data_IF_303032749939
#
_entry.id   IF_303032749939
#
_cell.length_a   1.000
_cell.length_b   1.000
_cell.length_c   1.000
_cell.angle_alpha   90.00
_cell.angle_beta   90.00
_cell.angle_gamma   90.00
#
_symmetry.space_group_name_H-M   'P 1'
#
loop_
_entity.id
_entity.type
_entity.pdbx_description
1 polymer ?
#
# COMPACT_ATOMS: atom_id res chain seq x y z
N UNK A 1 -14.32 1.79 -6.15
CA UNK A 1 -14.43 1.22 -4.63
C UNK A 1 -15.75 0.62 -4.51
N UNK A 2 -15.72 -0.60 -4.20
CA UNK A 2 -17.13 -0.89 -3.87
C UNK A 2 -17.37 -1.98 -2.36
N UNK A 3 -18.61 -1.19 -2.25
CA UNK A 3 -19.05 -1.24 -0.14
C UNK A 3 -20.48 -1.89 -0.43
N UNK A 4 -20.63 -2.76 1.12
CA UNK A 4 -21.68 -3.23 1.49
C UNK A 4 -22.06 -2.42 2.06
N UNK A 5 -21.88 -1.02 2.98
CA UNK A 5 -22.14 -0.17 3.67
C UNK A 5 -22.78 1.09 2.59
N UNK A 6 -23.61 1.85 3.19
CA UNK A 6 -24.12 2.91 2.05
C UNK A 6 -23.30 4.23 1.85
N UNK A 7 -22.53 4.17 0.70
CA UNK A 7 -21.92 5.53 0.84
C UNK A 7 -22.62 6.60 0.69
N UNK A 8 -22.22 7.52 1.73
CA UNK A 8 -22.87 8.73 2.11
C UNK A 8 -22.37 10.04 1.79
N UNK A 9 -21.15 9.93 0.77
CA UNK A 9 -20.37 10.94 0.05
C UNK A 9 -19.13 10.52 -1.03
N UNK A 10 -19.03 11.23 -1.68
CA UNK A 10 -17.51 11.06 -3.03
C UNK A 10 -16.91 11.86 -2.61
N UNK A 11 -15.32 11.95 -2.81
CA UNK A 11 -14.47 12.67 -2.82
C UNK A 11 -13.78 12.57 -4.00
N UNK A 12 -13.52 13.89 -4.65
CA UNK A 12 -12.74 14.30 -5.90
C UNK A 12 -12.12 15.13 -5.99
N UNK A 13 -10.49 15.20 -6.24
CA UNK A 13 -9.39 16.12 -6.02
C UNK A 13 -9.63 16.80 -7.58
N UNK A 14 -10.09 16.67 -8.92
CA UNK A 14 -9.85 16.35 -9.82
C UNK A 14 -9.45 18.14 -10.23
N UNK A 15 -9.17 19.36 -9.68
CA UNK A 15 -8.34 20.41 -10.00
C UNK A 15 -7.21 20.28 -9.20
N UNK A 16 -6.93 18.75 -8.37
CA UNK A 16 -5.09 18.91 -8.10
C UNK A 16 -4.78 17.46 -8.01
N UNK A 17 -5.55 16.38 -8.44
CA UNK A 17 -5.44 15.32 -8.79
C UNK A 17 -6.22 14.60 -9.37
N UNK A 18 -5.56 13.75 -10.58
CA UNK A 18 -6.45 12.95 -11.08
C UNK A 18 -7.13 11.82 -10.70
N UNK A 19 -8.30 11.92 -10.94
CA UNK A 19 -9.85 10.89 -10.37
C UNK A 19 -8.97 9.55 -10.94
N UNK A 20 -8.34 9.02 -11.71
CA UNK A 20 -7.67 7.89 -12.14
C UNK A 20 -6.92 7.83 -11.21
N UNK A 21 -6.01 8.52 -10.33
CA UNK A 21 -4.79 8.38 -9.55
C UNK A 21 -5.31 8.08 -7.98
N UNK A 22 -6.18 9.04 -7.81
CA UNK A 22 -6.88 9.38 -6.26
C UNK A 22 -8.51 9.64 -6.35
N UNK A 23 -8.71 8.99 -5.34
CA UNK A 23 -10.58 9.57 -4.91
C UNK A 23 -10.63 8.36 -3.93
N UNK A 24 -11.94 9.15 -3.48
CA UNK A 24 -12.36 8.27 -2.10
C UNK A 24 -14.17 8.25 -2.04
N UNK A 25 -14.51 7.85 -1.20
CA UNK A 25 -15.81 7.95 -0.49
C UNK A 25 -15.92 8.24 1.55
N UNK A 26 -17.05 8.50 1.37
CA UNK A 26 -17.25 8.21 3.20
C UNK A 26 -18.19 7.37 3.07
N UNK A 27 -18.56 6.04 3.70
CA UNK A 27 -19.35 5.23 3.52
C UNK A 27 -19.66 5.27 5.48
N UNK A 28 -21.43 4.48 5.77
CA UNK A 28 -21.73 4.61 7.10
C UNK A 28 -21.26 2.90 7.52
N UNK A 29 -21.12 2.84 8.74
CA UNK A 29 -20.87 1.56 8.93
C UNK A 29 -21.71 1.52 10.40
N UNK A 30 -22.84 0.89 10.42
CA UNK A 30 -23.86 0.88 11.45
C UNK A 30 -23.88 2.14 11.95
N UNK A 31 -23.82 3.55 11.76
CA UNK A 31 -24.28 5.07 12.18
C UNK A 31 -22.60 5.48 12.54
N UNK A 32 -21.31 4.87 12.16
CA UNK A 32 -20.40 5.35 12.52
C UNK A 32 -19.32 5.87 10.92
N UNK A 33 -19.60 7.20 10.86
CA UNK A 33 -18.62 7.24 8.67
C UNK A 33 -17.36 6.56 9.40
N UNK A 34 -17.01 6.38 7.87
CA UNK A 34 -15.53 6.28 8.04
C UNK A 34 -15.34 6.82 6.36
N UNK A 35 -13.91 7.23 6.36
CA UNK A 35 -13.21 7.73 4.81
C UNK A 35 -12.57 6.73 3.99
N UNK A 36 -13.01 6.40 3.31
CA UNK A 36 -12.28 5.55 2.29
C UNK A 36 -11.42 5.96 0.97
N UNK A 37 -10.42 6.00 1.00
CA UNK A 37 -9.26 6.61 -0.07
C UNK A 37 -8.49 5.01 -1.27
N UNK A 38 -8.20 5.48 -1.99
CA UNK A 38 -7.88 4.81 -3.22
C UNK A 38 -6.70 5.73 -3.62
N UNK A 39 -6.05 5.15 -4.17
CA UNK A 39 -4.58 5.37 -4.66
C UNK A 39 -3.69 4.51 -5.55
N UNK A 40 -3.43 5.28 -6.82
CA UNK A 40 -2.48 4.11 -7.51
C UNK A 40 -1.28 5.43 -7.93
N UNK A 41 -0.33 5.39 -7.41
CA UNK A 41 1.39 5.88 -7.78
C UNK A 41 1.61 5.63 -9.01
N UNK A 42 2.23 6.52 -9.68
CA UNK A 42 3.04 6.20 -11.08
C UNK A 42 4.04 5.13 -10.59
N UNK A 43 4.15 4.08 -11.82
CA UNK A 43 4.64 3.28 -11.68
C UNK A 43 6.36 3.12 -12.34
N UNK A 44 6.80 4.27 -12.54
CA UNK A 44 8.39 4.24 -12.80
C UNK A 44 8.86 5.60 -11.74
N UNK A 45 10.44 5.17 -11.48
CA UNK A 45 10.66 3.84 -12.05
C UNK A 45 10.54 2.47 -11.58
N UNK A 46 10.61 1.67 -12.32
CA UNK A 46 10.45 0.18 -11.94
C UNK A 46 11.02 -0.43 -10.70
N UNK A 47 10.69 -0.74 -9.90
CA UNK A 47 11.28 -0.52 -8.35
C UNK A 47 11.92 -2.62 -8.39
N UNK A 48 11.75 -3.08 -9.58
CA UNK A 48 12.23 -4.49 -9.75
C UNK A 48 13.74 -3.98 -10.51
N UNK A 49 14.15 -2.91 -10.62
CA UNK A 49 15.24 -2.38 -11.25
C UNK A 49 15.96 -1.55 -10.54
N UNK A 50 15.66 -1.00 -8.84
CA UNK A 50 16.10 -0.33 -7.82
C UNK A 50 17.69 -1.11 -7.86
N UNK A 51 18.83 -0.49 -7.80
CA UNK A 51 20.22 -0.21 -7.82
C UNK A 51 20.45 -0.49 -6.19
N UNK A 52 20.38 -1.80 -6.03
CA UNK A 52 20.70 -2.15 -4.63
C UNK A 52 22.06 -2.36 -4.46
N UNK A 53 22.66 -2.43 -5.47
CA UNK A 53 24.55 -2.18 -5.31
C UNK A 53 25.23 -1.23 -5.04
N UNK A 54 24.20 -0.08 -4.77
CA UNK A 54 24.55 1.58 -5.02
C UNK A 54 24.56 1.64 -3.21
N UNK A 55 24.68 3.04 -3.05
CA UNK A 55 24.82 3.95 -2.01
C UNK A 55 23.24 3.80 -1.43
N UNK A 56 22.46 4.14 -0.12
CA UNK A 56 21.19 4.57 -0.26
C UNK A 56 20.82 5.85 -0.60
N UNK A 57 21.92 6.76 -0.86
CA UNK A 57 22.18 8.40 -1.21
C UNK A 57 21.30 7.98 -2.85
N UNK A 58 22.39 6.80 -3.64
CA UNK A 58 22.04 6.87 -5.20
C UNK A 58 20.68 6.03 -5.22
N UNK A 59 20.11 5.48 -4.46
CA UNK A 59 19.29 4.62 -4.67
C UNK A 59 17.80 5.65 -4.21
N UNK A 60 17.90 6.46 -3.60
CA UNK A 60 17.25 7.46 -3.11
C UNK A 60 17.25 8.70 -4.07
N UNK A 61 18.25 8.60 -5.06
CA UNK A 61 18.25 9.67 -6.16
C UNK A 61 17.47 8.75 -7.53
N UNK A 62 17.94 7.69 -7.51
CA UNK A 62 16.84 6.79 -8.43
C UNK A 62 15.50 7.03 -8.24
N UNK A 63 15.34 6.49 -7.27
CA UNK A 63 13.42 7.18 -6.89
C UNK A 63 12.90 8.42 -7.23
N UNK A 64 13.51 9.46 -6.85
CA UNK A 64 13.39 10.30 -7.05
C UNK A 64 13.25 11.23 -8.35
N UNK A 65 13.72 10.07 -9.84
CA UNK A 65 13.76 10.52 -10.78
C UNK A 65 12.31 10.52 -11.04
N UNK A 66 11.67 9.40 -10.11
CA UNK A 66 9.90 9.53 -10.75
C UNK A 66 8.90 10.40 -10.01
N UNK A 67 7.99 10.58 -9.96
CA UNK A 67 7.01 11.22 -9.50
C UNK A 67 6.24 10.64 -8.39
N UNK A 68 6.32 9.88 -7.69
CA UNK A 68 5.82 9.44 -6.47
C UNK A 68 5.87 10.10 -5.20
N UNK A 69 7.18 10.69 -5.29
CA UNK A 69 7.03 11.50 -3.88
C UNK A 69 6.41 12.95 -4.17
N UNK A 70 6.21 13.22 -5.13
CA UNK A 70 5.41 14.74 -5.37
C UNK A 70 3.70 14.10 -5.40
N UNK A 71 3.40 12.94 -5.60
CA UNK A 71 2.10 12.23 -5.87
C UNK A 71 1.55 12.18 -4.74
N UNK A 72 2.39 11.54 -3.71
CA UNK A 72 1.86 11.20 -2.29
C UNK A 72 1.94 13.04 -1.36
N UNK A 73 2.84 13.88 -1.49
CA UNK A 73 2.59 14.96 -1.30
C UNK A 73 1.65 16.00 -1.52
N UNK A 74 1.15 15.93 -2.76
CA UNK A 74 -0.28 16.44 -3.56
C UNK A 74 -1.20 15.56 -2.64
N UNK A 75 -1.04 14.35 -2.45
CA UNK A 75 -2.48 13.07 -2.13
C UNK A 75 -2.82 13.89 -0.83
N UNK A 76 -1.51 14.01 0.20
CA UNK A 76 -1.24 14.16 1.96
C UNK A 76 -2.10 15.49 2.06
N UNK A 77 -1.46 16.72 0.84
CA UNK A 77 -2.13 18.07 1.32
C UNK A 77 -3.57 18.45 0.88
N UNK A 78 -3.86 17.69 -0.14
CA UNK A 78 -5.25 17.95 -0.29
C UNK A 78 -6.34 17.09 0.88
N UNK A 79 -5.89 16.19 1.41
CA UNK A 79 -6.16 15.36 2.93
C UNK A 79 -5.97 16.06 3.82
N UNK A 80 -5.31 17.15 4.14
CA UNK A 80 -5.01 18.16 4.99
C UNK A 80 -6.29 18.03 6.50
N UNK A 81 -7.53 19.01 5.48
CA UNK A 81 -8.78 18.85 6.63
C UNK A 81 -9.03 17.92 6.73
N UNK A 82 -9.02 16.64 6.06
CA UNK A 82 -9.68 15.83 6.77
C UNK A 82 -9.41 14.88 7.65
N UNK A 83 -7.46 14.77 7.51
CA UNK A 83 -6.59 14.38 8.69
C UNK A 83 -6.87 15.28 9.90
N UNK A 84 -6.97 16.41 10.07
CA UNK A 84 -7.18 17.42 10.89
C UNK A 84 -8.41 16.45 12.00
N UNK A 85 -9.53 15.77 11.31
CA UNK A 85 -10.50 15.32 11.84
C UNK A 85 -10.69 14.01 11.86
N UNK A 86 -9.39 13.11 11.68
CA UNK A 86 -9.14 11.91 11.55
C UNK A 86 -9.18 10.79 13.11
N UNK A 87 -9.26 12.11 14.02
CA UNK A 87 -9.98 11.29 15.03
C UNK A 87 -11.39 11.32 16.02
N UNK A 88 -12.33 11.77 15.05
CA UNK A 88 -13.57 11.66 14.77
C UNK A 88 -14.00 10.64 14.16
N UNK A 89 -13.69 11.01 12.71
CA UNK A 89 -13.89 10.53 11.24
C UNK A 89 -12.97 9.55 10.51
N UNK A 90 -12.68 8.35 10.83
CA UNK A 90 -11.65 7.68 10.81
C UNK A 90 -11.16 7.90 9.33
N UNK A 91 -9.48 7.36 8.97
CA UNK A 91 -9.87 7.58 7.24
C UNK A 91 -8.73 5.49 7.17
N UNK A 92 -9.47 5.54 6.06
CA UNK A 92 -8.71 4.12 5.31
C UNK A 92 -8.08 4.51 4.29
N UNK A 93 -6.94 4.75 3.74
CA UNK A 93 -6.88 4.63 2.34
C UNK A 93 -5.62 3.34 1.75
N UNK A 94 -5.87 2.76 0.75
CA UNK A 94 -5.47 1.40 0.47
C UNK A 94 -5.58 1.88 -1.52
N UNK A 95 -4.34 0.90 -1.54
CA UNK A 95 -4.21 0.63 -3.12
C UNK A 95 -2.46 0.31 -3.59
N UNK A 96 -2.65 0.44 -4.82
CA UNK A 96 -0.95 0.32 -5.47
C UNK A 96 -0.14 1.33 -5.32
N UNK A 97 1.12 1.74 -4.48
CA UNK A 97 2.03 2.70 -4.26
C UNK A 97 3.00 2.82 -5.23
N UNK A 98 3.17 1.78 -5.71
CA UNK A 98 4.54 1.58 -7.20
C UNK A 98 6.04 1.72 -6.14
N UNK A 99 5.99 1.30 -4.67
CA UNK A 99 7.18 1.63 -4.00
C UNK A 99 7.41 1.24 -3.05
N UNK A 100 7.92 0.58 -2.35
CA UNK A 100 8.51 -0.32 -1.28
C UNK A 100 8.21 0.22 0.00
N UNK A 101 8.24 -0.06 1.28
CA UNK A 101 8.46 0.58 2.36
C UNK A 101 9.65 0.12 3.20
N UNK A 102 9.90 1.59 3.99
CA UNK A 102 10.94 1.76 4.82
C UNK A 102 10.70 0.78 5.94
N UNK A 103 9.44 0.58 6.13
CA UNK A 103 9.67 -0.94 7.41
C UNK A 103 9.56 -2.19 6.56
N UNK A 104 9.87 -2.23 5.70
CA UNK A 104 10.15 -3.43 4.97
C UNK A 104 12.07 -3.48 4.58
N UNK A 105 12.63 -2.45 4.05
CA UNK A 105 14.24 -2.38 3.71
C UNK A 105 14.88 -1.99 4.89
N UNK A 106 14.93 -2.84 5.98
CA UNK A 106 15.47 -2.59 7.29
C UNK A 106 17.13 -3.49 7.41
N UNK A 107 17.74 -3.03 8.51
CA UNK A 107 19.20 -3.43 8.40
C UNK A 107 18.71 -5.49 8.79
N UNK A 108 17.48 -5.85 9.67
CA UNK A 108 17.09 -7.13 9.60
C UNK A 108 16.80 -7.64 8.31
N UNK A 109 16.62 -6.84 7.43
CA UNK A 109 16.26 -7.53 6.04
C UNK A 109 16.70 -7.51 4.85
N UNK A 110 18.34 -6.57 5.29
CA UNK A 110 19.02 -5.77 4.16
C UNK A 110 19.99 -7.38 3.34
N UNK A 111 20.03 -8.63 3.29
CA UNK A 111 20.58 -9.44 3.01
C UNK A 111 19.46 -10.49 2.78
N UNK A 112 18.50 -9.92 2.74
CA UNK A 112 17.45 -11.12 1.82
C UNK A 112 16.10 -10.16 1.31
N UNK A 113 15.29 -11.04 0.58
CA UNK A 113 14.40 -10.62 -0.35
C UNK A 113 15.05 -9.77 -1.64
N UNK A 114 16.52 -10.37 -2.04
CA UNK A 114 17.21 -9.35 -2.80
C UNK A 114 17.60 -8.15 -2.77
N UNK A 115 17.34 -7.21 -1.33
CA UNK A 115 17.77 -6.25 -0.94
C UNK A 115 19.41 -5.67 -1.26
N UNK A 116 20.17 -7.20 -1.48
CA UNK A 116 21.12 -6.43 -2.19
C UNK A 116 22.16 -5.73 -0.72
N UNK A 117 22.23 -6.02 0.39
CA UNK A 117 22.83 -4.99 1.11
C UNK A 117 21.79 -3.55 1.55
N UNK A 118 21.02 -3.21 0.78
CA UNK A 118 20.60 -2.12 1.23
C UNK A 118 19.72 -1.94 2.36
N UNK A 119 19.72 -1.06 2.77
CA UNK A 119 18.97 -0.21 3.66
C UNK A 119 18.41 1.23 2.93
N UNK A 120 16.67 1.54 3.14
CA UNK A 120 16.26 2.74 2.62
C UNK A 120 15.02 2.97 3.24
N UNK A 121 15.56 4.35 3.26
CA UNK A 121 14.07 5.22 3.79
C UNK A 121 12.99 5.35 2.89
N UNK A 122 12.32 4.60 2.65
CA UNK A 122 11.50 5.20 0.85
C UNK A 122 10.90 6.10 1.36
N UNK A 123 10.53 7.40 0.45
CA UNK A 123 10.49 8.77 0.69
C UNK A 123 8.78 8.76 1.03
N UNK A 124 7.64 7.81 0.27
CA UNK A 124 6.40 7.80 0.09
C UNK A 124 5.90 7.41 1.44
N UNK A 125 6.57 6.19 2.05
CA UNK A 125 6.24 5.02 3.58
C UNK A 125 6.48 6.27 4.12
N UNK A 126 7.53 6.80 4.12
CA UNK A 126 7.63 8.04 5.72
C UNK A 126 6.65 8.88 5.57
N UNK A 127 6.51 9.94 4.07
CA UNK A 127 5.56 10.49 4.25
C UNK A 127 4.38 10.19 4.97
N UNK A 128 3.73 9.19 4.12
CA UNK A 128 2.79 8.83 4.93
C UNK A 128 2.61 8.49 6.86
N UNK A 129 3.58 7.86 7.22
CA UNK A 129 4.01 8.06 8.63
C UNK A 129 4.10 9.33 9.52
N UNK A 130 4.48 10.31 8.55
CA UNK A 130 4.46 11.57 9.41
C UNK A 130 3.36 11.94 9.14
N UNK A 131 2.54 11.74 7.95
CA UNK A 131 1.17 12.37 7.99
C UNK A 131 0.33 11.96 9.62
N UNK A 132 0.83 10.91 9.80
CA UNK A 132 -0.04 10.11 10.87
C UNK A 132 -0.44 8.93 10.84
N UNK A 133 -0.30 8.18 9.50
CA UNK A 133 -0.44 6.57 9.14
C UNK A 133 -0.33 5.82 9.21
N UNK A 134 -0.92 4.68 9.94
CA UNK A 134 -0.13 3.73 10.36
C UNK A 134 -0.32 2.53 9.37
N UNK A 135 0.63 1.70 8.89
CA UNK A 135 0.49 0.35 7.92
C UNK A 135 0.04 -1.38 8.37
N UNK A 136 -1.22 -1.13 8.42
CA UNK A 136 -1.71 -1.96 8.81
C UNK A 136 -1.30 -3.46 8.72
N UNK A 137 -1.09 -3.65 7.65
CA UNK A 137 0.06 -5.17 7.72
C UNK A 137 1.27 -5.28 8.62
N UNK A 138 1.67 -3.88 8.58
CA UNK A 138 2.81 -3.80 9.10
C UNK A 138 2.80 -3.90 10.49
N UNK A 139 1.89 -3.29 10.87
CA UNK A 139 1.00 -3.12 12.59
C UNK A 139 1.00 -4.76 13.04
N UNK A 140 0.04 -5.54 12.59
CA UNK A 140 -0.66 -7.05 12.89
C UNK A 140 0.91 -7.76 12.28
N UNK A 141 1.88 -7.58 11.03
CA UNK A 141 3.33 -8.37 11.44
C UNK A 141 4.35 -7.35 11.10
N UNK A 142 4.98 -7.60 12.41
CA UNK A 142 5.80 -6.32 12.76
C UNK A 142 7.29 -6.58 12.80
N UNK A 143 7.65 -8.23 12.45
CA UNK A 143 8.55 -8.80 11.54
C UNK A 143 9.02 -8.76 10.61
N UNK A 144 9.72 -7.85 9.76
CA UNK A 144 9.26 -8.27 8.12
C UNK A 144 10.69 -9.45 7.77
N UNK A 145 11.13 -10.28 8.47
CA UNK A 145 12.27 -11.03 8.24
C UNK A 145 11.13 -12.27 8.04
N UNK A 146 10.07 -12.43 9.20
CA UNK A 146 9.42 -13.32 8.91
C UNK A 146 8.52 -13.45 8.13
N UNK A 147 7.53 -12.31 7.90
CA UNK A 147 6.73 -11.97 6.81
C UNK A 147 7.18 -10.95 6.00
N UNK A 148 7.28 -11.16 4.75
CA UNK A 148 7.36 -10.01 3.98
C UNK A 148 5.91 -8.84 3.38
N UNK A 149 4.95 -9.99 3.27
CA UNK A 149 3.67 -10.01 2.74
C UNK A 149 3.77 -9.09 0.96
N UNK A 150 4.67 -10.01 0.32
CA UNK A 150 4.53 -9.74 -0.71
C UNK A 150 2.97 -9.48 -1.70
N UNK A 151 3.22 -8.61 -2.09
CA UNK A 151 2.15 -8.13 -3.14
C UNK A 151 2.27 -8.19 -4.20
N UNK A 152 3.14 -7.75 -5.30
CA UNK A 152 3.52 -8.18 -6.38
C UNK A 152 5.15 -8.98 -6.94
N UNK A 153 4.60 -9.08 -8.11
CA UNK A 153 5.58 -10.21 -9.37
C UNK A 153 5.24 -11.86 -8.44
N UNK A 154 3.72 -11.63 -8.33
CA UNK A 154 3.33 -13.39 -7.77
C UNK A 154 2.95 -14.10 -9.07
N UNK A 155 3.76 -14.10 -10.27
CA UNK A 155 3.37 -14.98 -11.08
C UNK A 155 4.18 -16.01 -11.22
N UNK A 156 4.30 -17.24 -11.82
CA UNK A 156 5.34 -18.74 -11.97
C UNK A 156 6.34 -18.01 -12.86
N UNK A 157 6.42 -16.94 -13.43
CA UNK A 157 7.64 -16.60 -13.97
C UNK A 157 8.27 -15.78 -13.35
N UNK A 158 7.73 -15.09 -12.54
CA UNK A 158 8.66 -14.19 -11.18
C UNK A 158 9.64 -15.38 -10.44
N UNK A 159 9.62 -16.62 -10.52
CA UNK A 159 10.37 -17.72 -9.39
C UNK A 159 11.48 -17.80 -10.52
N UNK A 160 11.07 -17.95 -11.97
CA UNK A 160 11.91 -18.31 -12.95
C UNK A 160 13.21 -17.20 -13.08
N UNK A 161 13.03 -15.99 -13.06
CA UNK A 161 13.61 -14.66 -13.20
C UNK A 161 14.27 -14.92 -11.66
N UNK A 162 15.34 -13.83 -11.57
CA UNK A 162 15.96 -13.76 -10.19
C UNK A 162 15.01 -12.62 -10.11
N UNK A 163 14.11 -12.05 -10.55
CA UNK A 163 13.23 -10.78 -9.64
C UNK A 163 12.80 -10.76 -8.39
N UNK A 164 12.95 -9.54 -7.60
CA UNK A 164 12.58 -9.47 -6.77
C UNK A 164 11.31 -9.61 -6.39
N UNK A 165 10.66 -10.14 -5.37
CA UNK A 165 9.56 -9.43 -4.92
C UNK A 165 9.45 -9.06 -3.99
N UNK A 166 8.34 -7.87 -3.67
CA UNK A 166 8.17 -7.00 -2.77
C UNK A 166 6.72 -6.36 -2.47
N UNK A 167 6.64 -6.03 -1.45
CA UNK A 167 5.20 -5.17 -0.67
C UNK A 167 4.91 -3.68 -1.52
N UNK A 168 4.27 -3.92 -2.89
CA UNK A 168 4.07 -2.30 -3.24
C UNK A 168 2.75 -1.95 -2.74
N UNK A 169 1.42 -2.48 -2.29
CA UNK A 169 0.23 -2.54 -2.16
C UNK A 169 -0.12 -2.55 -0.65
N UNK A 170 -0.51 -1.41 0.19
CA UNK A 170 -0.88 -1.24 1.28
C UNK A 170 -2.01 -0.75 1.63
N UNK A 171 -2.89 -1.05 2.76
CA UNK A 171 -3.66 -0.41 3.44
C UNK A 171 -3.23 -0.11 4.76
N UNK A 172 -3.36 1.85 4.40
CA UNK A 172 -2.99 2.85 6.03
C UNK A 172 -4.26 2.82 6.33
N UNK A 173 -4.23 3.42 7.56
CA UNK A 173 -5.36 4.28 8.25
C UNK A 173 -5.12 4.82 9.44
N UNK A 174 -5.73 5.97 9.49
CA UNK A 174 -5.34 6.60 10.81
C UNK A 174 -6.63 7.06 11.42
N UNK A 175 -7.13 7.68 12.72
CA UNK A 175 -8.35 7.90 13.86
C UNK A 175 -7.88 6.72 15.01
N UNK A 176 -8.04 7.73 16.22
CA UNK A 176 -8.59 6.98 17.56
C UNK A 176 -9.50 6.55 17.39
N UNK A 177 -10.65 6.24 16.77
CA UNK A 177 -11.86 5.58 16.38
C UNK A 177 -11.95 4.18 15.84
N UNK A 178 -10.81 4.17 15.56
CA UNK A 178 -10.09 2.93 14.24
C UNK A 178 -9.03 2.01 14.78
N UNK A 179 -8.89 0.40 14.83
CA UNK A 179 -8.05 0.05 15.01
C UNK A 179 -7.98 -1.30 14.12
N UNK A 180 -6.70 -1.92 13.54
CA UNK A 180 -6.24 -2.83 12.99
C UNK A 180 -6.39 -4.06 13.79
N UNK A 181 -7.26 -5.41 13.52
CA UNK A 181 -7.26 -6.26 14.72
C UNK A 181 -6.79 -7.45 13.76
N UNK A 182 -6.41 -6.73 12.24
CA UNK A 182 -5.77 -8.84 11.82
C UNK A 182 -5.66 -7.50 10.04
N UNK A 183 -4.34 -8.75 9.60
CA UNK A 183 -3.78 -8.05 8.57
C UNK A 183 -3.06 -8.69 8.00
N UNK A 184 -3.21 -9.57 6.33
CA UNK A 184 -2.87 -10.52 5.52
C UNK A 184 -2.64 -10.28 4.13
N UNK A 185 -1.01 -10.68 3.77
CA UNK A 185 -1.61 -10.44 2.20
C UNK A 185 -1.32 -12.03 1.68
N UNK A 186 -2.15 -11.70 0.69
CA UNK A 186 -2.52 -12.87 -0.38
C UNK A 186 -1.54 -12.89 -1.42
N UNK A 187 -0.34 -13.54 -1.52
CA UNK A 187 0.25 -13.79 -3.03
C UNK A 187 -0.43 -14.72 -3.52
N UNK A 188 -0.50 -13.68 -5.06
CA UNK A 188 -1.12 -15.42 -6.18
C UNK A 188 -0.13 -16.49 -6.13
N UNK A 189 0.80 -16.35 -5.52
CA UNK A 189 1.84 -17.60 -5.64
C UNK A 189 1.47 -18.92 -6.20
N UNK A 190 1.86 -18.90 -7.50
CA UNK A 190 1.68 -20.32 -8.62
C UNK A 190 0.53 -20.74 -9.24
N UNK A 191 -0.16 -19.88 -9.81
CA UNK A 191 -1.51 -20.49 -10.80
C UNK A 191 -1.77 -21.16 -10.12
N UNK A 192 -2.51 -20.64 -8.48
CA UNK A 192 -4.11 -20.86 -8.56
C UNK A 192 -5.43 -20.73 -8.93
N UNK A 193 -6.37 -21.86 -9.70
CA UNK A 193 -7.36 -22.06 -9.49
C UNK A 193 -8.20 -21.73 -8.16
N UNK A 194 -9.17 -20.72 -8.10
CA UNK A 194 -10.10 -20.62 -7.48
C UNK A 194 -12.02 -21.14 -7.60
N UNK A 195 -12.44 -21.70 -7.00
CA UNK A 195 -13.71 -21.92 -7.36
C UNK A 195 -14.73 -21.01 -7.08
N UNK A 196 -15.53 -19.82 -7.98
CA UNK A 196 -16.85 -19.49 -7.48
C UNK A 196 -18.05 -19.99 -8.35
N UNK A 197 -18.71 -20.22 -7.57
CA UNK A 197 -20.16 -20.51 -8.01
C UNK A 197 -19.98 -21.53 -8.85
N UNK A 198 -19.11 -22.48 -8.93
CA UNK A 198 -19.07 -23.97 -9.58
C UNK A 198 -17.88 -23.63 -10.33
N UNK A 199 -17.44 -22.49 -11.12
CA UNK A 199 -16.29 -22.34 -12.19
C UNK A 199 -15.35 -22.22 -11.50
N UNK A 200 -14.80 -22.75 -12.14
CA UNK A 200 -13.03 -22.40 -11.70
C UNK A 200 -12.39 -21.08 -12.49
N UNK A 201 -11.95 -20.60 -11.98
CA UNK A 201 -10.95 -19.00 -12.28
C UNK A 201 -9.97 -19.29 -11.81
N UNK A 202 -8.91 -18.62 -13.28
CA UNK A 202 -7.32 -18.41 -12.90
C UNK A 202 -7.18 -16.69 -12.46
N UNK A 203 -6.85 -16.78 -11.48
CA UNK A 203 -6.16 -15.51 -10.81
C UNK A 203 -5.37 -14.30 -11.97
N UNK A 204 -6.43 -13.87 -12.15
CA UNK A 204 -6.20 -12.78 -13.40
C UNK A 204 -5.39 -11.51 -12.98
N UNK A 205 -4.59 -11.38 -12.03
CA UNK A 205 -3.16 -10.91 -11.72
C UNK A 205 -2.15 -11.02 -11.65
N UNK A 206 -1.12 -10.32 -11.51
CA UNK A 206 0.40 -10.47 -11.45
C UNK A 206 0.54 -9.50 -9.86
N UNK A 207 -0.46 -9.21 -9.25
CA UNK A 207 -0.47 -8.79 -7.90
C UNK A 207 -1.27 -9.66 -7.13
N UNK A 208 -1.03 -9.36 -6.10
CA UNK A 208 -1.57 -10.50 -4.72
C UNK A 208 -2.65 -9.04 -4.35
N UNK A 209 -2.84 -9.52 -3.01
CA UNK A 209 -4.03 -8.45 -2.36
C UNK A 209 -3.68 -8.60 -0.64
N UNK A 210 -4.11 -7.01 -0.30
CA UNK A 210 -4.16 -6.77 1.35
C UNK A 210 -5.57 -6.86 1.77
N UNK A 211 -5.50 -7.64 3.03
CA UNK A 211 -7.40 -7.97 3.55
C UNK A 211 -6.64 -7.38 4.79
N UNK A 212 -6.78 -6.42 5.32
CA UNK A 212 -7.35 -6.07 6.51
C UNK A 212 -8.42 -5.78 7.52
N UNK A 213 -8.84 -6.18 8.55
CA UNK A 213 -9.54 -6.02 9.21
C UNK A 213 -9.82 -5.01 10.46
N UNK A 214 -10.63 -4.30 10.61
CA UNK A 214 -10.43 -3.45 11.38
C UNK A 214 -12.24 -3.59 12.28
N UNK A 215 -11.58 -3.01 13.91
CA UNK A 215 -12.42 -2.73 14.77
C UNK A 215 -12.90 -0.87 15.17
N UNK A 216 -14.06 -0.28 14.87
CA UNK A 216 -14.51 0.81 15.19
C UNK A 216 -15.20 1.11 16.25
N UNK A 217 -14.69 1.98 17.33
CA UNK A 217 -15.15 2.50 18.66
C UNK A 217 -16.50 3.16 18.66
#
# INVERSE_FOLDING_TARGET
IYSRYPIIRKYAFADSISTFNFGGVMIDVDGKPVRVFNTWLHYLPDMRLAPTDKSKEEILAWEMEGTRDEEIHKILSVLQPLLAEADSIPIIMGGDFNVHSHLDWTEATRNLYLHGGAVVDWPVSIAMEEAGFKDSFREMNPNPVANLGVTWLTDADSLETECRMDRIDFIYYQGKTIQAIASECYDNSLGKTFTFKGEDFFYPSDHGFVLSKFELD
#
